data_IF_976927549889
#
_entry.id   IF_976927549889
#
_cell.length_a   1.000
_cell.length_b   1.000
_cell.length_c   1.000
_cell.angle_alpha   90.00
_cell.angle_beta   90.00
_cell.angle_gamma   90.00
#
_symmetry.space_group_name_H-M   'P 1'
#
loop_
_entity.id
_entity.type
_entity.pdbx_description
1 polymer ?
#
# COMPACT_ATOMS: atom_id res chain seq x y z
N UNK A 1 -37.82 -35.19 37.46
CA UNK A 1 -39.00 -35.57 36.49
C UNK A 1 -38.57 -34.36 34.99
N UNK A 2 -38.70 -34.54 34.02
CA UNK A 2 -38.25 -33.47 32.42
C UNK A 2 -36.87 -33.37 32.39
N UNK A 3 -36.60 -34.69 31.87
CA UNK A 3 -35.66 -34.32 30.83
C UNK A 3 -35.97 -33.85 29.69
N UNK A 4 -34.69 -33.13 28.91
CA UNK A 4 -34.94 -32.72 27.30
C UNK A 4 -33.48 -32.82 26.91
N UNK A 5 -32.61 -33.74 25.70
CA UNK A 5 -31.66 -34.16 25.67
C UNK A 5 -32.39 -33.86 24.18
N UNK A 6 -30.53 -32.35 23.07
CA UNK A 6 -30.60 -32.54 22.29
C UNK A 6 -29.32 -32.97 21.43
N UNK A 7 -29.77 -33.71 20.42
CA UNK A 7 -29.04 -34.49 19.71
C UNK A 7 -27.79 -34.04 18.55
N UNK A 8 -26.88 -34.53 18.85
CA UNK A 8 -25.61 -34.88 18.11
C UNK A 8 -26.13 -35.07 16.52
N UNK A 9 -25.16 -34.23 15.34
CA UNK A 9 -25.26 -34.79 14.52
C UNK A 9 -23.81 -34.89 13.86
N UNK A 10 -23.33 -36.05 13.85
CA UNK A 10 -21.90 -36.61 12.91
C UNK A 10 -21.85 -36.23 11.42
N UNK A 11 -21.31 -35.74 10.97
CA UNK A 11 -21.08 -36.15 9.41
C UNK A 11 -19.67 -37.22 9.37
N UNK A 12 -20.02 -38.65 8.89
CA UNK A 12 -18.92 -39.23 8.38
C UNK A 12 -17.89 -38.93 7.28
N UNK A 13 -16.52 -39.47 8.00
CA UNK A 13 -15.72 -39.50 6.96
C UNK A 13 -15.79 -40.95 6.36
N UNK A 14 -15.33 -41.13 4.81
CA UNK A 14 -15.08 -42.10 4.10
C UNK A 14 -14.33 -42.16 2.88
N UNK A 15 -13.15 -42.42 3.22
CA UNK A 15 -11.84 -42.90 2.60
C UNK A 15 -11.43 -44.87 1.84
N UNK A 16 -11.13 -44.43 0.92
CA UNK A 16 -10.41 -45.47 0.35
C UNK A 16 -10.65 -46.15 -1.13
N UNK A 17 -9.97 -46.12 -2.53
CA UNK A 17 -9.40 -46.92 -2.50
C UNK A 17 -8.47 -46.86 -3.81
N UNK A 18 -7.62 -46.94 -3.85
CA UNK A 18 -6.39 -47.25 -4.88
C UNK A 18 -6.55 -48.54 -5.90
N UNK A 19 -6.34 -48.69 -7.05
CA UNK A 19 -5.96 -48.88 -8.04
C UNK A 19 -5.09 -48.63 -9.25
N UNK A 20 -4.38 -49.51 -9.77
CA UNK A 20 -3.36 -49.35 -10.94
C UNK A 20 -3.60 -49.40 -11.97
N UNK A 21 -2.61 -48.05 -13.21
CA UNK A 21 -1.94 -48.79 -14.39
C UNK A 21 -2.56 -49.77 -15.31
N UNK A 22 -3.08 -49.54 -16.30
CA UNK A 22 -2.56 -49.77 -17.76
C UNK A 22 -2.35 -48.84 -18.85
N UNK A 23 -1.03 -49.65 -19.41
CA UNK A 23 -0.55 -48.73 -20.51
C UNK A 23 -0.81 -49.51 -21.87
N UNK A 24 -1.58 -49.08 -22.86
CA UNK A 24 -1.42 -49.30 -24.40
C UNK A 24 -0.72 -48.61 -25.48
N UNK A 25 0.45 -48.92 -25.84
CA UNK A 25 1.04 -48.75 -27.31
C UNK A 25 -0.03 -48.42 -28.33
N UNK A 26 0.84 -48.05 -29.30
CA UNK A 26 1.35 -47.68 -30.30
C UNK A 26 1.06 -47.68 -31.67
N UNK A 27 1.16 -46.69 -32.35
CA UNK A 27 1.39 -46.32 -33.87
C UNK A 27 1.54 -45.04 -34.15
N UNK A 28 2.90 -44.64 -34.79
CA UNK A 28 3.52 -44.65 -36.07
C UNK A 28 2.55 -44.43 -37.43
N UNK A 29 3.26 -43.14 -38.28
CA UNK A 29 4.82 -42.96 -38.42
C UNK A 29 4.39 -41.45 -39.06
N UNK A 30 5.72 -41.03 -39.28
CA UNK A 30 6.71 -39.82 -40.01
C UNK A 30 6.42 -39.93 -41.24
N UNK A 31 6.49 -38.43 -41.78
CA UNK A 31 7.62 -38.20 -42.91
C UNK A 31 7.40 -36.86 -43.28
N UNK A 32 8.44 -35.97 -44.15
CA UNK A 32 8.47 -34.88 -44.37
C UNK A 32 8.48 -34.78 -45.47
N UNK A 33 8.29 -33.37 -46.29
CA UNK A 33 9.11 -32.74 -46.73
C UNK A 33 8.39 -32.05 -48.10
N UNK A 34 8.66 -30.93 -48.42
CA UNK A 34 8.65 -29.80 -49.24
C UNK A 34 8.59 -30.22 -50.93
N UNK A 35 7.46 -28.97 -51.98
CA UNK A 35 8.22 -28.23 -52.79
C UNK A 35 7.05 -27.50 -53.08
N UNK A 36 7.94 -25.96 -53.91
CA UNK A 36 7.66 -25.24 -54.10
C UNK A 36 6.56 -25.05 -55.25
N UNK A 37 6.09 -23.46 -55.77
CA UNK A 37 5.43 -22.61 -57.06
C UNK A 37 4.45 -22.88 -57.59
N UNK A 38 3.49 -21.65 -57.53
CA UNK A 38 3.37 -20.91 -58.73
C UNK A 38 2.69 -19.29 -58.46
N UNK A 39 3.44 -18.38 -59.54
CA UNK A 39 3.18 -17.41 -59.69
C UNK A 39 1.46 -16.50 -59.66
N UNK A 40 1.11 -15.66 -59.38
CA UNK A 40 0.75 -14.60 -59.92
C UNK A 40 1.05 -12.93 -59.59
N UNK A 41 1.13 -12.28 -61.06
CA UNK A 41 1.91 -10.78 -60.19
C UNK A 41 0.66 -10.27 -61.34
N UNK A 42 -0.30 -8.80 -60.30
CA UNK A 42 -1.03 -7.86 -61.28
C UNK A 42 -0.36 -6.74 -60.99
N UNK A 43 0.00 -5.65 -61.51
CA UNK A 43 0.59 -4.02 -61.27
C UNK A 43 -0.52 -2.94 -61.49
N UNK A 44 -0.72 -1.96 -60.69
CA UNK A 44 -1.06 -0.97 -60.18
C UNK A 44 -1.91 0.17 -61.89
N UNK A 45 -2.75 0.65 -61.40
CA UNK A 45 -3.34 2.57 -61.35
C UNK A 45 -3.55 3.37 -60.28
N UNK A 46 -3.37 4.10 -60.25
CA UNK A 46 -4.36 5.30 -59.22
C UNK A 46 -5.11 6.07 -59.96
N UNK A 47 -5.65 7.10 -59.84
CA UNK A 47 -6.59 7.70 -60.67
C UNK A 47 -6.63 9.35 -59.91
N UNK A 48 -7.31 10.35 -60.56
CA UNK A 48 -6.46 11.84 -59.67
C UNK A 48 -7.16 12.95 -59.08
N UNK A 49 -7.50 13.91 -58.60
CA UNK A 49 -7.97 14.69 -57.83
C UNK A 49 -8.52 15.51 -58.35
N UNK A 50 -10.15 16.08 -58.15
CA UNK A 50 -10.44 16.89 -58.77
C UNK A 50 -10.68 18.01 -57.69
N UNK A 51 -10.57 19.60 -58.32
CA UNK A 51 -10.51 20.56 -57.89
C UNK A 51 -12.49 20.83 -57.42
N UNK A 52 -12.83 21.89 -56.62
CA UNK A 52 -13.42 23.36 -56.66
C UNK A 52 -13.82 24.07 -55.64
N UNK A 53 -13.65 25.34 -55.74
CA UNK A 53 -14.38 26.51 -55.31
C UNK A 53 -14.13 27.22 -54.02
N UNK A 54 -13.47 28.47 -53.87
CA UNK A 54 -14.48 29.19 -53.06
C UNK A 54 -15.54 29.67 -53.07
N UNK A 55 -15.81 30.38 -52.04
CA UNK A 55 -17.16 30.81 -51.80
C UNK A 55 -17.16 31.89 -50.85
N UNK A 56 -16.75 33.24 -49.93
CA UNK A 56 -17.15 33.92 -49.02
C UNK A 56 -18.71 34.57 -49.33
N UNK A 57 -18.66 34.85 -47.94
CA UNK A 57 -20.07 35.54 -47.78
C UNK A 57 -19.51 36.32 -46.61
N UNK A 58 -19.85 37.70 -46.98
CA UNK A 58 -19.39 38.68 -45.71
C UNK A 58 -20.30 38.79 -44.63
N UNK A 59 -19.43 39.34 -43.60
CA UNK A 59 -19.92 39.86 -42.48
C UNK A 59 -21.29 41.08 -42.02
N UNK A 60 -22.11 41.16 -41.95
CA UNK A 60 -23.20 42.84 -41.22
C UNK A 60 -22.68 42.78 -39.77
N UNK A 61 -22.03 43.96 -39.57
CA UNK A 61 -21.53 44.39 -38.90
C UNK A 61 -22.95 44.92 -37.17
N UNK A 62 -22.53 43.46 -36.00
CA UNK A 62 -23.34 44.78 -34.60
C UNK A 62 -22.31 44.15 -33.65
N UNK A 63 -21.67 45.46 -33.25
CA UNK A 63 -21.71 46.04 -31.91
C UNK A 63 -20.78 45.18 -31.01
N UNK A 64 -19.61 45.82 -30.77
CA UNK A 64 -18.36 45.41 -29.86
C UNK A 64 -19.26 45.45 -28.19
N UNK A 65 -19.22 43.85 -27.71
CA UNK A 65 -18.73 44.03 -26.11
C UNK A 65 -17.66 43.34 -26.16
N UNK A 66 -16.47 44.35 -26.00
CA UNK A 66 -15.20 43.87 -25.26
C UNK A 66 -15.21 42.22 -24.41
N UNK A 67 -14.60 41.02 -24.18
CA UNK A 67 -14.58 40.21 -22.83
C UNK A 67 -13.76 41.08 -22.45
N UNK A 68 -14.15 40.72 -20.92
CA UNK A 68 -13.14 41.31 -19.98
C UNK A 68 -11.94 40.41 -19.78
N UNK A 69 -10.50 40.64 -19.99
CA UNK A 69 -9.40 39.92 -19.86
C UNK A 69 -9.84 38.87 -18.52
N UNK A 70 -9.98 37.85 -18.26
CA UNK A 70 -10.18 37.16 -17.09
C UNK A 70 -7.99 37.01 -17.76
N UNK A 71 -7.58 36.78 -16.40
CA UNK A 71 -6.08 36.71 -16.09
C UNK A 71 -6.04 35.41 -16.36
N UNK A 72 -5.69 34.72 -16.59
CA UNK A 72 -5.30 33.24 -16.63
C UNK A 72 -4.54 33.52 -16.12
N UNK A 73 -5.19 32.76 -15.15
CA UNK A 73 -4.26 31.96 -13.36
C UNK A 73 -3.32 31.04 -14.13
N UNK A 74 -1.70 31.11 -14.22
CA UNK A 74 -0.71 30.44 -14.34
C UNK A 74 -1.22 29.34 -13.53
N UNK A 75 -1.99 27.90 -13.59
CA UNK A 75 -2.07 26.54 -13.59
C UNK A 75 -1.03 25.63 -13.38
N UNK A 76 0.10 26.44 -12.50
CA UNK A 76 1.42 25.36 -12.62
C UNK A 76 1.45 25.09 -10.68
N UNK A 77 0.68 23.60 -10.58
CA UNK A 77 0.09 22.31 -9.99
C UNK A 77 1.00 22.67 -9.21
N UNK A 78 -0.43 22.88 -7.62
CA UNK A 78 0.24 22.82 -6.55
C UNK A 78 -1.17 21.68 -5.82
N UNK A 79 -0.37 20.98 -5.14
CA UNK A 79 -1.64 20.08 -4.53
C UNK A 79 -2.56 21.04 -3.73
N UNK A 80 -3.97 20.97 -4.72
CA UNK A 80 -5.34 21.73 -4.15
C UNK A 80 -5.20 21.22 -2.55
N UNK A 81 -5.22 22.02 -1.72
CA UNK A 81 -5.31 21.58 0.03
C UNK A 81 -6.57 21.20 -0.07
N UNK A 82 -7.73 20.32 0.98
CA UNK A 82 -8.98 19.81 1.25
C UNK A 82 -9.89 20.69 2.07
N UNK A 83 -11.27 21.18 1.85
CA UNK A 83 -12.03 21.77 2.39
C UNK A 83 -11.38 22.77 3.06
N UNK A 84 -11.34 22.51 4.45
CA UNK A 84 -11.45 23.57 5.61
C UNK A 84 -9.55 23.66 5.99
N UNK A 85 -9.38 23.22 5.47
CA UNK A 85 -7.63 22.69 5.07
C UNK A 85 -7.30 23.87 4.05
N UNK A 86 -7.93 24.49 3.58
CA UNK A 86 -7.83 25.51 2.91
C UNK A 86 -7.56 26.98 3.39
N UNK A 87 -8.37 27.09 4.13
CA UNK A 87 -8.18 28.05 5.16
C UNK A 87 -7.04 28.57 6.01
N UNK A 88 -6.72 30.11 4.94
CA UNK A 88 -5.25 30.70 5.97
C UNK A 88 -5.28 30.67 7.51
N UNK A 89 -4.72 29.98 8.03
CA UNK A 89 -4.31 29.98 9.17
C UNK A 89 -3.09 31.12 9.62
N UNK A 90 -2.88 32.26 9.65
CA UNK A 90 -1.44 32.46 10.47
C UNK A 90 -0.87 32.01 11.47
N UNK A 91 0.00 31.20 11.12
CA UNK A 91 0.91 30.30 12.23
C UNK A 91 1.58 30.88 12.94
N UNK A 92 2.06 32.36 12.55
CA UNK A 92 2.49 33.15 13.55
C UNK A 92 1.82 34.45 14.61
N UNK A 93 0.54 34.05 13.96
CA UNK A 93 -0.08 34.84 15.07
C UNK A 93 -0.81 34.67 16.46
N UNK A 94 -1.05 33.30 16.11
CA UNK A 94 -2.01 32.46 17.78
C UNK A 94 -0.39 32.24 18.54
N UNK A 95 -1.21 32.16 20.02
CA UNK A 95 -0.07 31.51 20.93
C UNK A 95 0.50 30.17 20.89
N UNK A 96 -0.81 29.37 21.40
CA UNK A 96 -0.58 27.71 21.00
C UNK A 96 0.95 27.44 19.98
N UNK A 97 1.03 27.97 18.51
CA UNK A 97 1.65 27.37 17.88
C UNK A 97 3.51 28.05 18.13
N UNK A 98 3.53 29.13 19.36
CA UNK A 98 4.57 28.96 19.78
C UNK A 98 5.89 28.00 20.01
N UNK A 99 4.88 27.16 20.66
CA UNK A 99 5.11 25.71 21.18
C UNK A 99 5.64 24.59 20.27
N UNK A 100 4.84 25.07 19.27
CA UNK A 100 5.09 23.57 17.90
C UNK A 100 6.66 23.61 17.33
N UNK A 101 6.49 22.25 17.23
CA UNK A 101 7.92 22.01 16.30
C UNK A 101 7.59 22.27 14.64
N UNK A 102 8.39 22.50 13.80
CA UNK A 102 8.39 22.63 12.53
C UNK A 102 7.30 21.75 11.75
N UNK A 103 6.25 22.42 11.30
CA UNK A 103 5.26 21.26 10.47
C UNK A 103 6.18 20.18 9.81
N UNK A 104 5.49 18.53 9.54
CA UNK A 104 6.00 17.44 8.78
C UNK A 104 4.90 16.75 7.72
N UNK A 105 5.47 17.10 6.78
CA UNK A 105 4.66 16.60 5.51
C UNK A 105 4.67 14.69 5.52
N UNK A 106 3.62 14.02 5.75
CA UNK A 106 3.24 13.10 5.58
C UNK A 106 2.57 12.55 4.68
N UNK A 107 2.94 11.71 3.66
CA UNK A 107 2.86 11.16 2.47
C UNK A 107 1.49 9.37 3.10
N UNK A 108 0.68 9.04 2.52
CA UNK A 108 -0.10 7.73 2.87
C UNK A 108 -0.46 7.68 1.85
N UNK A 109 -0.35 6.13 1.09
CA UNK A 109 -0.69 5.48 0.16
C UNK A 109 -1.87 4.44 0.52
N UNK A 110 -2.66 4.15 -0.33
CA UNK A 110 -3.89 3.28 0.15
C UNK A 110 -4.41 4.17 1.53
N UNK A 111 -4.82 5.43 1.08
CA UNK A 111 -5.16 6.22 2.05
C UNK A 111 -6.98 6.29 2.55
N UNK A 112 -7.63 5.41 1.57
CA UNK A 112 -8.88 5.54 1.60
C UNK A 112 -9.19 3.33 2.39
N UNK A 113 -8.01 2.94 2.68
CA UNK A 113 -8.31 1.49 3.11
C UNK A 113 -8.28 1.57 4.51
N UNK A 114 -8.87 0.58 5.14
CA UNK A 114 -8.96 0.14 6.75
C UNK A 114 -8.22 0.35 7.53
N UNK A 115 -6.75 0.47 7.33
CA UNK A 115 -5.86 0.46 7.96
C UNK A 115 -5.68 2.02 7.92
N UNK A 116 -5.54 2.68 7.00
CA UNK A 116 -5.29 3.99 6.88
C UNK A 116 -6.76 5.14 7.49
N UNK A 117 -8.26 4.20 8.00
CA UNK A 117 -9.01 4.71 8.31
C UNK A 117 -8.98 5.20 10.06
N UNK A 118 -8.07 4.15 10.39
CA UNK A 118 -7.24 4.30 11.66
C UNK A 118 -6.33 5.23 12.12
N UNK A 119 -5.45 4.89 11.01
CA UNK A 119 -4.11 5.23 11.54
C UNK A 119 -3.95 7.08 11.00
N UNK A 120 -4.78 7.67 10.39
CA UNK A 120 -4.86 8.66 10.11
C UNK A 120 -5.81 9.53 10.88
N UNK A 121 -6.08 9.36 11.93
CA UNK A 121 -6.91 9.92 12.73
C UNK A 121 -5.61 9.88 14.52
N UNK A 122 -4.85 8.70 13.90
CA UNK A 122 -4.01 8.61 15.37
C UNK A 122 -2.39 9.30 14.91
N UNK A 123 -2.38 9.96 13.83
CA UNK A 123 -1.50 10.70 13.26
C UNK A 123 -1.91 12.25 13.42
N UNK A 124 -3.10 12.54 12.97
CA UNK A 124 -4.10 14.08 13.49
C UNK A 124 -4.21 14.30 15.06
N UNK A 125 -4.27 13.46 15.54
CA UNK A 125 -4.30 13.12 17.25
C UNK A 125 -3.00 13.54 17.56
N UNK A 126 -1.75 14.04 16.91
CA UNK A 126 -0.18 13.69 17.75
C UNK A 126 0.21 12.60 18.34
N UNK A 127 -0.21 11.23 18.24
CA UNK A 127 -0.91 10.38 19.16
C UNK A 127 1.21 9.62 18.43
N UNK A 128 1.52 9.56 17.39
CA UNK A 128 2.56 9.21 16.44
C UNK A 128 3.86 9.76 17.07
N UNK A 129 3.01 11.58 16.54
CA UNK A 129 4.81 12.32 16.55
C UNK A 129 4.92 13.30 17.69
N UNK A 130 3.66 13.17 18.68
CA UNK A 130 3.93 14.25 19.89
C UNK A 130 3.01 15.17 19.69
N UNK A 131 2.70 15.97 20.95
CA UNK A 131 1.09 16.84 21.03
C UNK A 131 1.65 18.23 20.38
N UNK A 132 3.32 18.22 20.70
CA UNK A 132 3.63 19.92 19.97
C UNK A 132 4.01 19.50 18.21
N UNK A 133 3.77 18.72 17.63
CA UNK A 133 4.22 18.42 16.29
C UNK A 133 3.07 18.84 15.14
N UNK A 134 2.79 19.56 14.75
CA UNK A 134 2.04 19.43 13.58
C UNK A 134 1.88 18.82 11.92
N UNK A 135 1.59 18.75 11.53
CA UNK A 135 1.37 17.58 10.59
C UNK A 135 0.38 18.31 9.08
N UNK A 136 1.18 18.06 8.13
CA UNK A 136 0.42 17.90 7.18
C UNK A 136 0.13 16.41 5.78
N UNK A 137 -0.78 16.23 6.23
CA UNK A 137 -1.79 14.80 5.35
C UNK A 137 -1.29 14.43 3.57
N UNK A 138 -0.89 14.16 3.28
CA UNK A 138 -0.75 13.86 1.83
C UNK A 138 -1.47 12.04 1.43
N UNK A 139 -2.86 12.37 0.69
CA UNK A 139 -3.43 11.03 0.98
C UNK A 139 -3.37 10.58 -0.74
N UNK A 140 -2.68 9.88 -0.60
CA UNK A 140 -2.49 8.91 -1.87
C UNK A 140 -3.66 7.64 -2.36
N UNK A 141 -4.67 7.57 -3.17
CA UNK A 141 -5.54 6.97 -3.35
C UNK A 141 -5.58 6.88 -4.82
N UNK A 142 -6.55 5.90 -5.26
CA UNK A 142 -6.17 4.95 -6.81
C UNK A 142 -7.96 6.17 -7.44
N UNK A 143 -7.71 5.65 -8.52
CA UNK A 143 -8.86 6.07 -9.37
C UNK A 143 -9.78 5.41 -8.80
N UNK A 144 -10.20 4.21 -8.47
CA UNK A 144 -11.36 3.42 -8.20
C UNK A 144 -12.35 3.75 -6.55
N UNK A 145 -10.78 4.60 -5.86
CA UNK A 145 -11.11 4.93 -4.55
C UNK A 145 -11.51 5.74 -3.87
N UNK A 146 -11.27 6.91 -5.24
CA UNK A 146 -11.53 8.62 -5.28
C UNK A 146 -12.40 9.45 -4.45
N UNK A 147 -13.74 8.44 -4.47
CA UNK A 147 -14.79 8.59 -3.55
C UNK A 147 -14.61 8.76 -2.17
N UNK A 148 -13.93 7.18 -1.75
CA UNK A 148 -13.96 7.15 -0.45
C UNK A 148 -13.02 7.61 0.28
N UNK A 149 -11.34 8.37 -0.71
CA UNK A 149 -10.43 9.09 -0.09
C UNK A 149 -11.07 10.57 0.23
N UNK A 150 -11.85 10.89 -0.45
CA UNK A 150 -12.88 12.12 -0.64
C UNK A 150 -13.90 12.22 0.90
N UNK A 151 -14.39 10.73 1.25
CA UNK A 151 -15.10 10.76 2.53
C UNK A 151 -14.28 10.73 3.94
N UNK A 152 -13.05 10.22 3.57
CA UNK A 152 -11.81 9.76 4.47
C UNK A 152 -11.43 11.54 4.68
N UNK A 153 -11.16 12.80 3.77
CA UNK A 153 -10.89 14.11 3.92
C UNK A 153 -12.35 14.48 4.60
N UNK A 154 -13.41 14.32 4.58
CA UNK A 154 -14.33 14.89 5.49
C UNK A 154 -14.55 14.29 6.75
N UNK A 155 -13.88 13.04 7.01
CA UNK A 155 -14.22 12.80 8.15
C UNK A 155 -13.06 13.34 9.00
N UNK A 156 -11.82 13.86 8.10
CA UNK A 156 -10.84 14.41 8.86
C UNK A 156 -10.76 15.98 9.17
N UNK A 157 -11.86 16.57 8.40
CA UNK A 157 -12.26 18.08 8.70
C UNK A 157 -12.87 18.03 9.96
N UNK A 158 -14.14 17.15 9.85
CA UNK A 158 -15.00 17.37 10.93
C UNK A 158 -14.51 16.78 12.40
N UNK A 159 -12.96 15.96 12.10
CA UNK A 159 -12.71 15.61 14.01
C UNK A 159 -12.32 16.85 14.33
N UNK A 160 -11.95 18.25 13.88
CA UNK A 160 -11.36 19.35 14.22
C UNK A 160 -10.00 19.36 15.03
N UNK A 161 -8.84 18.54 14.73
CA UNK A 161 -7.52 18.03 14.95
C UNK A 161 -6.60 19.29 14.68
N UNK A 162 -6.20 20.38 15.91
CA UNK A 162 -5.41 21.03 15.58
C UNK A 162 -4.21 21.14 15.28
N UNK A 163 -3.62 19.71 15.37
CA UNK A 163 -2.54 19.74 14.94
C UNK A 163 -2.44 18.85 13.64
N UNK A 164 -3.57 18.60 12.85
CA UNK A 164 -3.81 18.40 11.42
C UNK A 164 -3.39 19.74 10.68
N UNK A 165 -3.07 20.26 9.84
CA UNK A 165 -2.95 21.45 9.50
C UNK A 165 -3.25 21.84 7.93
N UNK A 166 -2.81 20.42 7.23
CA UNK A 166 -3.13 20.61 5.61
C UNK A 166 -3.64 19.29 5.48
N UNK A 167 -4.65 19.04 5.03
CA UNK A 167 -4.84 17.46 4.18
C UNK A 167 -4.76 17.88 2.64
N UNK A 168 -4.47 17.34 1.56
CA UNK A 168 -4.48 17.14 0.21
C UNK A 168 -4.80 15.54 -0.41
N UNK A 169 -5.31 15.44 -1.14
CA UNK A 169 -6.00 14.05 -1.75
C UNK A 169 -5.20 13.91 -3.45
N UNK A 170 -5.36 12.99 -3.68
CA UNK A 170 -5.04 13.18 -4.84
C UNK A 170 -4.67 11.39 -5.28
N UNK A 171 -4.12 10.99 -6.49
CA UNK A 171 -4.16 9.85 -7.25
C UNK A 171 -2.62 9.62 -8.05
N UNK A 172 -1.99 10.84 -8.35
CA UNK A 172 -0.89 10.98 -8.66
C UNK A 172 0.54 10.70 -7.82
N UNK A 173 1.13 9.89 -7.47
CA UNK A 173 2.16 9.66 -6.60
C UNK A 173 3.36 11.23 -6.60
N UNK A 174 3.53 11.53 -8.10
CA UNK A 174 4.29 12.62 -8.30
C UNK A 174 3.84 13.89 -7.39
N UNK A 175 2.49 13.76 -7.27
CA UNK A 175 1.98 15.44 -6.72
C UNK A 175 1.94 14.66 -5.27
N UNK A 176 1.26 13.99 -4.98
CA UNK A 176 0.79 13.38 -3.69
C UNK A 176 2.76 13.25 -2.52
N UNK A 177 3.38 13.21 -3.24
CA UNK A 177 4.78 12.76 -2.30
C UNK A 177 5.45 13.91 -2.52
N UNK A 178 4.87 15.17 -3.10
CA UNK A 178 5.54 16.05 -3.04
C UNK A 178 6.28 16.82 -1.98
N UNK A 179 7.78 17.10 -1.47
CA UNK A 179 7.82 17.38 -0.32
C UNK A 179 7.87 16.16 0.98
N UNK A 180 7.27 15.01 0.80
CA UNK A 180 7.33 14.21 2.14
C UNK A 180 8.64 13.68 2.61
N UNK A 181 8.37 14.14 4.07
CA UNK A 181 8.92 13.95 4.78
C UNK A 181 8.94 12.06 5.54
N UNK A 182 8.13 11.68 5.59
CA UNK A 182 7.39 10.31 5.99
C UNK A 182 6.51 9.67 4.63
N UNK A 183 6.70 8.77 4.52
CA UNK A 183 6.36 7.87 3.18
C UNK A 183 5.38 7.11 3.70
N UNK A 184 4.14 6.42 4.35
CA UNK A 184 3.27 5.47 4.96
C UNK A 184 2.92 5.01 3.66
N UNK A 185 3.55 3.61 2.96
CA UNK A 185 3.05 3.08 1.80
C UNK A 185 1.93 1.96 1.89
N UNK A 186 0.94 1.71 2.71
CA UNK A 186 -0.12 0.81 2.13
C UNK A 186 -0.73 -0.02 1.40
N UNK A 187 -0.86 1.06 0.26
CA UNK A 187 -1.77 0.63 -0.81
C UNK A 187 -0.41 -0.28 -1.58
N UNK A 188 -1.73 -1.80 -1.63
CA UNK A 188 -1.28 -2.73 -2.53
C UNK A 188 -2.47 -3.16 -3.09
N UNK A 189 -2.18 -3.71 -4.43
CA UNK A 189 -2.98 -4.94 -4.87
C UNK A 189 -3.76 -6.23 -3.93
N UNK A 190 -4.35 -6.19 -3.39
CA UNK A 190 -4.55 -8.11 -2.70
C UNK A 190 -4.65 -8.81 -3.68
N UNK A 191 -4.40 -10.12 -3.21
CA UNK A 191 -4.21 -11.04 -4.23
C UNK A 191 -5.75 -11.57 -4.56
N UNK A 192 -6.30 -11.28 -5.86
CA UNK A 192 -7.23 -11.59 -6.15
C UNK A 192 -7.59 -13.28 -6.49
N UNK A 193 -9.11 -14.37 -6.87
CA UNK A 193 -8.89 -15.01 -7.21
C UNK A 193 -8.03 -15.34 -7.99
N UNK A 194 -7.50 -16.75 -8.17
CA UNK A 194 -6.73 -17.39 -9.53
C UNK A 194 -5.29 -16.45 -9.65
N UNK A 195 -5.17 -15.54 -9.11
CA UNK A 195 -3.79 -15.56 -9.02
C UNK A 195 -2.93 -15.58 -8.43
N UNK A 196 -1.57 -16.43 -9.26
CA UNK A 196 -0.35 -16.92 -8.61
C UNK A 196 0.63 -15.79 -7.97
N UNK A 197 1.26 -16.33 -6.86
CA UNK A 197 2.01 -15.47 -6.42
C UNK A 197 3.09 -14.81 -7.12
N UNK A 198 3.58 -15.64 -7.90
CA UNK A 198 4.66 -14.29 -9.31
C UNK A 198 3.79 -13.05 -10.00
N UNK A 199 2.62 -13.02 -9.84
CA UNK A 199 1.96 -12.48 -10.78
C UNK A 199 1.81 -11.12 -9.44
N UNK A 200 1.05 -11.85 -8.43
CA UNK A 200 1.17 -11.13 -7.36
C UNK A 200 1.99 -9.86 -6.98
N UNK A 201 3.38 -10.60 -7.06
CA UNK A 201 5.19 -9.81 -7.10
C UNK A 201 5.17 -9.26 -8.11
N UNK A 202 4.75 -9.42 -9.49
CA UNK A 202 4.79 -8.40 -10.86
C UNK A 202 4.02 -6.77 -10.95
N UNK A 203 2.85 -7.00 -10.10
CA UNK A 203 1.64 -6.31 -9.95
C UNK A 203 2.31 -5.30 -9.25
N UNK A 204 2.16 -5.69 -7.63
CA UNK A 204 3.13 -4.75 -7.02
C UNK A 204 4.02 -4.50 -6.75
N UNK A 205 5.21 -5.24 -7.52
CA UNK A 205 6.87 -4.28 -8.13
C UNK A 205 6.55 -3.71 -8.87
N UNK A 206 5.76 -3.57 -9.83
CA UNK A 206 5.42 -2.00 -10.38
C UNK A 206 5.00 -0.77 -10.22
N UNK A 207 4.00 -0.91 -9.16
CA UNK A 207 3.30 -0.29 -8.27
C UNK A 207 4.29 0.37 -7.26
N UNK A 208 5.30 -0.49 -6.28
CA UNK A 208 5.75 0.11 -5.35
C UNK A 208 7.07 0.98 -6.59
N UNK A 209 7.62 0.34 -7.30
CA UNK A 209 8.65 0.76 -8.80
C UNK A 209 8.56 2.60 -9.06
N UNK A 210 7.11 2.34 -9.20
CA UNK A 210 6.99 3.75 -10.00
C UNK A 210 6.46 4.87 -8.48
N UNK A 211 5.89 4.63 -7.27
CA UNK A 211 5.93 5.21 -6.11
C UNK A 211 7.47 5.59 -6.01
N UNK A 212 8.45 4.46 -6.20
CA UNK A 212 9.69 5.16 -5.99
C UNK A 212 10.19 6.12 -6.58
N UNK A 213 10.19 5.80 -7.60
CA UNK A 213 10.27 6.94 -8.86
C UNK A 213 10.11 8.30 -8.21
N UNK A 214 8.81 8.44 -8.21
CA UNK A 214 7.75 9.58 -7.63
C UNK A 214 8.53 10.39 -6.25
N UNK A 215 8.85 8.99 -5.33
CA UNK A 215 9.56 9.67 -4.49
C UNK A 215 10.50 10.18 -4.39
N UNK A 216 11.55 9.79 -5.75
CA UNK A 216 12.86 10.00 -5.59
C UNK A 216 12.84 11.55 -6.39
N UNK A 217 11.83 11.56 -7.44
CA UNK A 217 11.67 13.17 -7.90
C UNK A 217 11.39 14.06 -7.62
N UNK A 218 10.39 13.85 -6.26
CA UNK A 218 9.52 14.93 -5.42
C UNK A 218 9.84 15.02 -4.18
N UNK A 219 10.15 14.28 -3.13
CA UNK A 219 10.26 14.26 -1.70
C UNK A 219 11.25 14.42 -1.08
N UNK A 220 11.61 14.67 0.09
CA UNK A 220 12.51 14.97 0.99
C UNK A 220 13.24 14.31 0.40
N UNK A 221 15.11 14.81 0.28
CA UNK A 221 16.23 13.91 0.16
C UNK A 221 16.15 12.73 1.21
N UNK A 222 16.02 13.31 2.52
CA UNK A 222 16.15 12.53 4.02
C UNK A 222 14.59 11.98 3.90
N UNK A 223 13.12 11.40 3.32
CA UNK A 223 12.15 11.19 3.38
C UNK A 223 12.65 9.85 4.57
N UNK A 224 11.72 9.17 5.29
CA UNK A 224 11.45 7.95 5.87
C UNK A 224 10.56 7.10 4.98
N UNK A 225 10.64 6.36 4.71
CA UNK A 225 10.09 5.65 3.76
C UNK A 225 9.12 4.23 5.14
N UNK A 226 7.94 4.12 4.91
CA UNK A 226 7.53 2.34 5.55
C UNK A 226 6.65 2.19 4.37
N UNK A 227 7.12 0.72 4.34
CA UNK A 227 6.31 0.08 3.50
C UNK A 227 5.34 -1.31 4.07
N UNK A 228 3.93 -1.13 4.49
CA UNK A 228 3.08 -1.94 4.64
C UNK A 228 2.62 -2.82 3.80
N UNK A 229 2.32 -2.45 2.38
CA UNK A 229 1.97 -3.07 1.46
C UNK A 229 2.18 -4.48 0.85
N UNK A 230 1.68 -5.58 0.86
CA UNK A 230 2.57 -7.19 0.84
C UNK A 230 2.17 -7.17 -0.53
N UNK A 231 4.07 -7.66 -0.93
CA UNK A 231 5.03 -8.38 -0.27
C UNK A 231 5.48 -7.23 -0.01
N UNK A 232 5.70 -7.04 1.73
CA UNK A 232 6.13 -5.74 2.00
C UNK A 232 7.67 -6.05 2.28
N UNK A 233 8.40 -6.61 2.08
CA UNK A 233 9.85 -6.57 2.07
C UNK A 233 10.66 -6.65 0.60
N UNK A 234 9.86 -7.09 0.00
CA UNK A 234 10.23 -7.62 -1.92
C UNK A 234 9.86 -5.72 -2.25
N UNK A 235 8.58 -5.30 -1.93
CA UNK A 235 7.91 -3.94 -2.35
C UNK A 235 9.04 -3.17 -1.77
N UNK A 236 9.96 -2.78 -0.54
CA UNK A 236 10.55 -2.22 -0.06
C UNK A 236 11.70 -2.47 -0.78
N UNK A 237 12.37 -2.97 -1.27
CA UNK A 237 13.71 -3.49 -1.94
C UNK A 237 13.64 -2.69 -3.60
N UNK A 238 12.06 -2.96 -3.92
CA UNK A 238 12.02 -2.71 -5.48
C UNK A 238 11.68 -1.22 -5.32
N UNK A 239 11.48 -0.41 -3.96
CA UNK A 239 10.50 1.15 -4.07
C UNK A 239 12.27 1.57 -3.80
N UNK A 240 13.84 1.29 -2.86
CA UNK A 240 14.81 1.74 -2.52
C UNK A 240 15.44 1.66 -4.11
N UNK A 241 15.49 0.65 -5.06
CA UNK A 241 15.63 0.39 -6.05
C UNK A 241 15.16 1.33 -7.05
N UNK A 242 14.18 1.67 -7.01
CA UNK A 242 13.73 3.10 -8.33
C UNK A 242 14.40 4.69 -7.80
N UNK A 243 14.95 4.41 -6.31
CA UNK A 243 14.98 5.68 -5.62
C UNK A 243 16.17 6.14 -5.25
N UNK A 244 17.65 5.77 -6.07
CA UNK A 244 18.68 6.27 -6.23
C UNK A 244 18.91 7.39 -4.66
N UNK A 245 18.09 8.50 -5.58
CA UNK A 245 18.30 9.74 -4.29
C UNK A 245 18.35 9.69 -3.33
N UNK A 246 18.04 8.86 -2.37
CA UNK A 246 17.08 8.43 -1.38
C UNK A 246 18.21 7.39 -0.63
N UNK A 247 18.56 8.14 0.72
CA UNK A 247 19.78 6.59 1.56
C UNK A 247 18.45 5.78 1.93
N UNK A 248 19.14 4.30 0.97
CA UNK A 248 18.50 3.16 1.12
C UNK A 248 18.17 2.49 2.90
N UNK A 249 19.06 3.57 3.23
CA UNK A 249 18.64 2.61 5.27
C UNK A 249 17.40 3.63 5.70
N UNK A 250 16.76 4.55 4.61
CA UNK A 250 15.48 5.10 5.27
C UNK A 250 14.24 4.48 4.76
N UNK A 251 14.34 3.14 3.99
CA UNK A 251 13.27 2.00 3.56
C UNK A 251 13.39 1.04 4.76
N UNK A 252 11.81 1.05 4.75
CA UNK A 252 11.32 -0.25 6.12
C UNK A 252 10.36 -0.82 5.47
N UNK A 253 10.21 -1.87 5.75
CA UNK A 253 9.70 -3.24 5.41
C UNK A 253 8.73 -3.53 7.02
N UNK A 254 7.66 -3.59 7.17
CA UNK A 254 6.98 -3.37 8.54
C UNK A 254 7.03 -5.00 8.98
N UNK A 255 7.85 -5.44 9.91
CA UNK A 255 7.71 -6.62 10.50
C UNK A 255 6.93 -6.08 12.13
N UNK A 256 6.75 -4.64 12.38
CA UNK A 256 6.31 -4.55 14.10
C UNK A 256 4.92 -5.24 14.52
N UNK A 257 4.05 -5.45 13.20
CA UNK A 257 3.24 -6.18 14.09
C UNK A 257 3.45 -7.68 14.48
N UNK A 258 3.88 -8.17 13.99
CA UNK A 258 4.59 -9.77 13.94
C UNK A 258 5.38 -9.45 15.59
N UNK A 259 6.45 -8.38 15.48
CA UNK A 259 7.19 -8.27 17.15
C UNK A 259 6.00 -7.97 18.09
N UNK A 260 5.06 -7.42 17.53
CA UNK A 260 4.16 -7.22 19.18
C UNK A 260 2.86 -8.09 19.38
N UNK A 261 2.62 -9.39 17.85
CA UNK A 261 2.10 -10.51 18.52
C UNK A 261 2.94 -11.20 19.34
N UNK A 262 4.41 -11.92 18.68
CA UNK A 262 5.28 -12.37 19.52
C UNK A 262 5.41 -11.95 20.97
N UNK A 263 5.32 -10.70 20.96
CA UNK A 263 5.60 -10.14 22.71
C UNK A 263 4.26 -10.64 23.55
N UNK A 264 3.01 -10.49 22.93
CA UNK A 264 1.88 -10.98 23.42
C UNK A 264 1.87 -12.51 23.35
N UNK A 265 2.42 -13.20 22.50
CA UNK A 265 2.68 -14.75 22.96
C UNK A 265 3.16 -15.02 24.10
N UNK A 266 4.12 -14.19 24.38
CA UNK A 266 5.71 -14.96 25.20
C UNK A 266 5.14 -14.29 26.62
N UNK A 267 3.90 -13.19 26.58
CA UNK A 267 3.55 -12.75 27.72
C UNK A 267 2.64 -13.75 28.33
N UNK A 268 1.90 -14.26 27.03
CA UNK A 268 0.70 -15.54 27.68
C UNK A 268 0.91 -16.71 28.22
N UNK A 269 1.92 -17.07 27.54
CA UNK A 269 2.73 -18.16 27.79
C UNK A 269 3.48 -18.41 28.89
N UNK A 270 4.17 -17.50 29.48
CA UNK A 270 5.02 -16.98 30.60
C UNK A 270 3.83 -16.43 31.86
N UNK A 271 2.59 -16.26 31.89
CA UNK A 271 1.87 -15.62 32.88
C UNK A 271 2.14 -14.18 33.04
N UNK A 272 2.91 -13.21 32.52
CA UNK A 272 2.88 -12.03 32.48
C UNK A 272 1.78 -11.02 31.75
N UNK A 273 2.09 -9.79 32.03
CA UNK A 273 1.44 -8.66 30.94
C UNK A 273 2.42 -8.63 29.84
N UNK A 274 2.09 -7.97 29.07
CA UNK A 274 2.95 -7.71 27.91
C UNK A 274 4.12 -6.73 27.82
N UNK A 275 4.10 -5.91 28.46
CA UNK A 275 4.94 -5.02 28.70
C UNK A 275 6.10 -5.06 29.74
N UNK A 276 6.29 -6.74 30.25
CA UNK A 276 7.67 -7.42 31.10
C UNK A 276 8.18 -7.83 29.89
N UNK A 277 7.69 -7.99 28.71
CA UNK A 277 8.54 -8.75 27.37
C UNK A 277 9.25 -7.40 27.13
N UNK A 278 10.65 -7.72 26.62
CA UNK A 278 11.42 -6.98 25.97
C UNK A 278 12.49 -7.55 25.16
N UNK A 279 13.35 -6.65 24.10
CA UNK A 279 14.19 -7.58 23.12
C UNK A 279 13.71 -8.44 21.99
N UNK A 280 12.68 -8.29 22.01
CA UNK A 280 11.78 -9.10 20.86
C UNK A 280 12.18 -9.06 19.52
N UNK A 281 12.45 -9.72 18.88
CA UNK A 281 12.65 -9.66 17.41
C UNK A 281 12.61 -10.23 16.11
N UNK A 282 12.13 -9.86 15.43
CA UNK A 282 11.66 -10.42 14.14
C UNK A 282 12.63 -10.45 12.71
N UNK A 283 13.30 -11.62 12.52
CA UNK A 283 13.90 -11.77 11.46
C UNK A 283 13.60 -12.38 10.54
N UNK A 284 13.77 -12.07 9.26
CA UNK A 284 13.62 -12.67 7.74
C UNK A 284 12.47 -11.90 7.02
N UNK A 285 11.71 -12.08 6.05
CA UNK A 285 10.81 -11.97 5.41
C UNK A 285 9.36 -11.91 6.05
N UNK A 286 8.59 -10.98 5.90
CA UNK A 286 7.79 -11.08 6.13
C UNK A 286 6.27 -11.86 5.78
N UNK A 287 6.63 -12.91 6.51
CA UNK A 287 5.89 -14.50 5.71
C UNK A 287 5.70 -15.71 6.86
N UNK A 288 5.77 -16.65 6.38
CA UNK A 288 5.40 -17.62 6.98
C UNK A 288 6.91 -18.18 7.11
N UNK A 289 8.18 -17.72 6.36
CA UNK A 289 9.71 -18.28 6.79
C UNK A 289 10.10 -16.83 7.90
N UNK A 290 9.06 -16.05 8.64
CA UNK A 290 10.11 -15.27 9.69
C UNK A 290 10.41 -15.82 10.61
N UNK A 291 11.93 -15.29 11.31
CA UNK A 291 11.96 -15.98 12.90
C UNK A 291 11.19 -15.28 13.49
N UNK A 292 10.89 -15.78 14.68
CA UNK A 292 10.47 -14.79 15.79
C UNK A 292 11.46 -15.09 17.03
N UNK A 293 12.46 -14.74 17.21
CA UNK A 293 14.01 -14.48 17.85
C UNK A 293 13.55 -14.85 19.52
N UNK A 294 13.08 -15.97 19.81
CA UNK A 294 12.67 -16.14 21.62
C UNK A 294 13.91 -16.33 22.32
N UNK A 295 15.44 -16.81 21.53
CA UNK A 295 16.48 -16.77 22.05
C UNK A 295 16.89 -15.36 23.06
N UNK A 296 16.85 -14.28 21.99
CA UNK A 296 17.11 -12.70 22.89
C UNK A 296 16.26 -12.37 23.02
N UNK A 297 15.17 -12.27 23.16
CA UNK A 297 14.00 -12.33 23.89
C UNK A 297 14.40 -12.18 25.56
N UNK A 298 13.32 -10.93 26.28
CA UNK A 298 13.77 -11.12 27.67
C UNK A 298 12.34 -11.07 27.99
N UNK A 299 11.75 -11.72 29.26
CA UNK A 299 11.18 -11.24 30.62
C UNK A 299 11.44 -10.77 31.12
N UNK A 300 11.07 -9.41 31.95
CA UNK A 300 11.29 -9.07 33.40
C UNK A 300 12.86 -8.39 33.46
N UNK A 301 13.58 -8.48 31.81
CA UNK A 301 15.37 -8.49 31.76
C UNK A 301 16.01 -9.74 32.09
N UNK A 302 14.66 -10.99 32.44
CA UNK A 302 15.92 -12.01 32.00
C UNK A 302 15.36 -13.19 30.73
N UNK A 303 16.55 -13.59 29.94
CA UNK A 303 16.09 -14.52 29.00
C UNK A 303 14.87 -15.16 28.78
N UNK A 304 14.37 -15.39 27.85
CA UNK A 304 12.72 -16.16 27.80
C UNK A 304 13.14 -17.67 28.27
N UNK A 305 14.52 -18.46 28.12
CA UNK A 305 14.73 -19.83 28.03
C UNK A 305 14.56 -19.98 29.53
N UNK A 306 14.93 -19.11 30.35
CA UNK A 306 15.13 -19.14 31.90
C UNK A 306 13.41 -19.13 32.53
N UNK A 307 13.00 -18.24 32.08
CA UNK A 307 11.32 -18.04 32.08
C UNK A 307 10.67 -19.21 31.75
N UNK A 308 10.42 -19.23 30.11
CA UNK A 308 9.40 -20.42 29.87
C UNK A 308 10.07 -21.49 29.60
N UNK A 309 10.09 -22.39 30.50
CA UNK A 309 10.86 -24.06 30.29
C UNK A 309 10.78 -24.70 29.90
N UNK A 310 9.54 -24.55 28.95
CA UNK A 310 9.11 -25.15 27.71
C UNK A 310 9.40 -25.02 26.81
N UNK A 311 11.05 -25.85 26.16
CA UNK A 311 11.39 -25.32 25.52
C UNK A 311 10.85 -26.29 23.23
N UNK A 312 10.00 -27.11 23.42
CA UNK A 312 9.58 -27.26 23.21
C UNK A 312 8.54 -26.37 22.25
N UNK A 313 8.00 -25.56 22.92
CA UNK A 313 6.73 -24.99 22.54
C UNK A 313 7.61 -23.45 22.43
N UNK A 314 8.72 -23.42 22.50
CA UNK A 314 9.47 -22.27 21.81
C UNK A 314 9.89 -22.25 20.55
N UNK A 315 10.49 -23.92 20.24
CA UNK A 315 10.77 -24.11 18.83
C UNK A 315 9.78 -24.90 18.16
N UNK A 316 8.47 -25.13 18.36
CA UNK A 316 7.89 -25.90 17.67
C UNK A 316 6.10 -25.02 17.29
N UNK A 317 5.86 -24.13 18.64
CA UNK A 317 4.57 -24.05 18.37
C UNK A 317 4.31 -22.41 18.29
N UNK A 318 5.65 -21.79 19.40
CA UNK A 318 5.10 -20.38 19.44
C UNK A 318 5.75 -19.79 17.89
N UNK A 319 6.46 -19.91 16.96
CA UNK A 319 6.17 -19.35 15.99
C UNK A 319 5.36 -19.66 14.87
N UNK A 320 5.10 -21.09 15.11
CA UNK A 320 3.76 -21.29 14.14
C UNK A 320 2.49 -20.14 14.68
N UNK A 321 2.18 -20.23 16.02
CA UNK A 321 1.34 -19.45 16.36
C UNK A 321 1.00 -17.91 15.43
N UNK A 322 2.29 -17.47 15.69
CA UNK A 322 2.67 -16.31 15.36
C UNK A 322 2.40 -15.90 13.64
N UNK A 323 2.85 -17.20 13.10
CA UNK A 323 2.26 -17.15 11.56
C UNK A 323 0.68 -17.48 11.35
N UNK A 324 0.06 -18.38 12.12
CA UNK A 324 -1.21 -19.12 11.80
C UNK A 324 -2.01 -17.42 12.08
N UNK A 325 -1.82 -16.84 13.19
CA UNK A 325 -2.72 -15.93 13.55
C UNK A 325 -2.79 -14.75 12.32
N UNK A 326 -2.27 -15.15 11.13
CA UNK A 326 -3.27 -14.16 9.83
C UNK A 326 -4.37 -14.81 9.04
N UNK A 327 -4.22 -15.44 9.93
CA UNK A 327 -5.48 -16.46 8.77
C UNK A 327 -6.47 -16.54 9.93
N UNK A 328 -6.71 -16.05 11.20
CA UNK A 328 -7.92 -15.87 12.26
C UNK A 328 -8.47 -14.90 12.08
N UNK A 329 -8.47 -14.29 10.86
CA UNK A 329 -9.34 -13.22 11.03
C UNK A 329 -9.68 -12.95 9.48
#
# INVERSE_FOLDING_TARGET
>A
MAATSATMAVADVSSSSYSKTHLLKSSQISFLSNHLHKHRRCAFRPLPPTQYARISCSVAPNQVEAPIPIQAEDTKNKPECYGVFCLTYDLKAEEETKSWKKLINVAVSGAAGMISNHLLFKLAAGEVFGPDQPIALKLLGSERSIQALEGVAMELEDSLFPLLREVSIGIDPYEVFQDAEWALLIGAKPRGPGLERADLLDINGQIFAEQGKALNAVASRNVKVIVVGNPCNTNTLICLKNAPDIPAKNFHALTRLDENRAKCQLALKAGVFYDKVSNMTIWGNHSTTQVPDFLNARIDGVPVKEVIKDHKWLENEFTEIIQKRWGAY
#
